data_IF_960423315130
#
_entry.id   IF_960423315130
#
_cell.length_a   1.000
_cell.length_b   1.000
_cell.length_c   1.000
_cell.angle_alpha   90.00
_cell.angle_beta   90.00
_cell.angle_gamma   90.00
#
_symmetry.space_group_name_H-M   'P 1'
#
loop_
_entity.id
_entity.type
_entity.pdbx_description
1 polymer ?
#
# COMPACT_ATOMS: atom_id res chain seq x y z
N UNK A 1 8.13 -4.28 23.96
CA UNK A 1 9.06 -3.48 21.94
C UNK A 1 8.31 -3.13 21.51
N UNK A 2 8.48 -1.66 22.15
CA UNK A 2 7.90 -0.55 20.96
C UNK A 2 7.92 -0.60 19.45
N UNK A 3 6.86 -1.30 18.76
CA UNK A 3 6.36 -1.49 17.42
C UNK A 3 6.58 -0.25 16.87
N UNK A 4 7.68 0.32 16.03
CA UNK A 4 7.17 1.95 15.38
C UNK A 4 6.54 0.98 13.84
N UNK A 5 5.49 1.24 13.80
CA UNK A 5 4.31 0.97 12.94
C UNK A 5 4.22 2.39 12.03
N UNK A 6 4.78 2.38 11.12
CA UNK A 6 3.82 3.96 10.41
C UNK A 6 2.69 4.00 9.44
N UNK A 7 1.77 4.13 9.90
CA UNK A 7 0.25 3.66 8.67
C UNK A 7 -0.27 5.15 8.39
N UNK A 8 0.12 5.23 6.95
CA UNK A 8 -0.07 6.29 5.47
C UNK A 8 -1.73 6.02 5.62
N UNK A 9 -2.58 6.77 6.05
CA UNK A 9 -4.00 6.86 5.32
C UNK A 9 -4.36 8.22 4.92
N UNK A 10 -4.97 8.41 3.77
CA UNK A 10 -5.23 9.49 3.32
C UNK A 10 -6.51 9.65 3.12
N UNK A 11 -7.52 10.29 3.55
CA UNK A 11 -8.82 10.49 3.67
C UNK A 11 -9.39 11.06 2.61
N UNK A 12 -9.48 10.80 1.08
CA UNK A 12 -10.14 11.25 0.13
C UNK A 12 -11.16 10.92 0.28
N UNK A 13 -12.43 12.08 0.09
CA UNK A 13 -13.56 12.18 0.18
C UNK A 13 -14.17 12.00 -1.25
N UNK A 14 -13.29 11.92 -2.12
CA UNK A 14 -13.05 11.92 -3.14
C UNK A 14 -11.88 11.70 -4.45
N UNK A 15 -12.41 10.97 -5.53
CA UNK A 15 -10.86 9.70 -5.87
C UNK A 15 -10.31 11.25 -7.09
N UNK A 16 -9.76 12.32 -6.02
CA UNK A 16 -8.92 13.04 -6.90
C UNK A 16 -7.42 12.35 -7.09
N UNK A 17 -6.60 12.18 -8.09
CA UNK A 17 -5.67 11.75 -8.46
C UNK A 17 -3.90 12.56 -7.89
N UNK A 18 -4.33 12.70 -6.86
CA UNK A 18 -3.40 13.65 -6.23
C UNK A 18 -1.94 12.67 -6.17
N UNK A 19 -0.94 13.04 -6.59
CA UNK A 19 0.29 11.42 -6.48
C UNK A 19 0.97 11.93 -5.11
N UNK A 20 1.02 10.94 -3.80
CA UNK A 20 1.49 11.17 -2.83
C UNK A 20 2.58 10.44 -2.94
N UNK A 21 3.87 11.42 -2.60
CA UNK A 21 5.13 11.34 -2.93
C UNK A 21 4.84 10.76 -0.79
N UNK A 22 5.88 9.57 -0.90
CA UNK A 22 6.55 9.24 0.08
C UNK A 22 6.79 10.29 1.14
N UNK A 23 6.60 10.11 2.72
CA UNK A 23 7.53 11.29 2.89
C UNK A 23 8.50 10.65 3.21
N UNK A 24 9.61 11.85 3.08
CA UNK A 24 11.01 12.31 2.80
C UNK A 24 11.87 11.24 4.02
N UNK A 25 11.33 11.33 5.12
CA UNK A 25 11.96 10.34 6.18
C UNK A 25 11.51 8.64 5.93
N UNK A 26 11.15 8.52 4.57
CA UNK A 26 11.08 6.97 4.56
C UNK A 26 12.61 6.92 3.51
N UNK A 27 12.87 7.59 2.59
CA UNK A 27 14.12 7.85 1.88
C UNK A 27 15.01 7.71 2.45
N UNK A 28 15.44 8.24 3.81
CA UNK A 28 16.47 8.27 4.44
C UNK A 28 16.91 7.15 4.89
N UNK A 29 16.47 6.04 4.91
CA UNK A 29 17.23 4.69 5.11
C UNK A 29 16.57 4.69 6.92
N UNK A 30 15.25 4.03 6.89
CA UNK A 30 14.32 3.89 7.94
C UNK A 30 14.59 2.57 8.20
N UNK A 31 15.31 2.79 9.28
CA UNK A 31 16.28 0.68 9.66
C UNK A 31 14.91 0.71 10.87
N UNK A 32 14.16 1.16 11.66
CA UNK A 32 13.14 0.65 12.70
C UNK A 32 11.99 0.28 12.30
N UNK A 33 11.75 0.73 10.82
CA UNK A 33 10.29 0.54 10.38
C UNK A 33 10.12 -0.79 10.10
N UNK A 34 9.48 -1.73 11.32
CA UNK A 34 8.82 -3.27 11.23
C UNK A 34 7.42 -3.06 10.68
N UNK A 35 6.64 -1.85 10.31
CA UNK A 35 4.96 -2.50 10.07
C UNK A 35 4.89 -1.08 8.83
N UNK A 36 4.57 -1.23 7.64
CA UNK A 36 3.80 -0.38 6.82
C UNK A 36 2.93 -0.37 6.67
N UNK A 37 2.13 0.38 6.49
CA UNK A 37 0.36 0.23 6.20
C UNK A 37 0.38 1.55 5.03
N UNK A 38 -0.07 1.21 3.76
CA UNK A 38 -0.16 2.12 2.97
C UNK A 38 -2.07 1.87 2.58
N UNK A 39 -2.79 3.03 2.61
CA UNK A 39 -4.34 2.82 2.36
C UNK A 39 -4.17 4.22 1.27
N UNK A 40 -4.93 3.74 0.28
CA UNK A 40 -5.79 4.56 -0.93
C UNK A 40 -4.63 5.91 -0.97
N UNK A 41 -3.60 5.34 -1.64
CA UNK A 41 -2.45 6.42 -1.87
C UNK A 41 -1.43 6.18 -3.61
N UNK A 42 -1.35 7.20 -4.32
CA UNK A 42 -1.08 6.79 -5.51
C UNK A 42 0.52 6.51 -5.37
N UNK A 43 1.54 5.77 -5.62
CA UNK A 43 2.82 6.15 -5.62
C UNK A 43 3.30 7.07 -6.72
N UNK A 44 4.26 7.41 -7.20
CA UNK A 44 4.75 8.04 -8.46
C UNK A 44 6.14 7.39 -8.41
N UNK A 45 6.97 7.33 -9.73
CA UNK A 45 8.38 6.49 -9.83
C UNK A 45 9.12 7.73 -9.26
N UNK A 46 9.97 7.01 -8.36
CA UNK A 46 11.59 7.89 -8.08
C UNK A 46 12.75 7.42 -8.03
N UNK A 47 13.35 7.94 -8.51
CA UNK A 47 14.86 7.22 -8.97
C UNK A 47 15.66 6.20 -7.96
N UNK A 48 14.96 6.74 -6.48
CA UNK A 48 15.79 6.12 -5.55
C UNK A 48 14.63 5.49 -4.75
N UNK A 49 14.30 4.67 -4.12
CA UNK A 49 13.10 3.84 -3.24
C UNK A 49 14.19 3.67 -2.01
N UNK A 50 13.05 3.98 -1.22
CA UNK A 50 13.54 3.60 0.65
C UNK A 50 14.01 2.02 0.80
N UNK A 51 15.46 1.89 1.28
CA UNK A 51 15.21 0.32 1.41
C UNK A 51 14.88 0.41 3.16
N UNK A 52 14.32 -0.91 3.04
CA UNK A 52 13.27 -1.28 4.30
C UNK A 52 13.75 -2.38 4.85
N UNK A 53 14.81 -2.54 5.49
CA UNK A 53 15.68 -3.76 5.73
C UNK A 53 15.06 -4.38 7.14
N UNK A 54 14.27 -3.89 8.03
CA UNK A 54 13.66 -4.42 8.86
C UNK A 54 12.05 -4.69 8.99
N UNK A 55 12.01 -4.44 7.40
CA UNK A 55 10.29 -4.51 7.23
C UNK A 55 10.02 -5.60 7.50
N UNK A 56 8.58 -6.20 8.51
CA UNK A 56 8.44 -7.41 8.66
C UNK A 56 7.32 -8.05 8.01
N UNK A 57 5.94 -7.02 8.06
CA UNK A 57 4.65 -6.50 7.51
C UNK A 57 4.52 -5.49 6.98
N UNK A 58 3.98 -5.90 5.32
CA UNK A 58 3.39 -4.59 4.06
C UNK A 58 1.92 -5.16 4.13
N UNK A 59 0.68 -4.10 4.25
CA UNK A 59 -0.49 -3.87 4.16
C UNK A 59 -0.33 -2.90 2.74
N UNK A 60 -1.00 -2.99 1.21
CA UNK A 60 -1.10 -2.63 0.47
C UNK A 60 -2.08 -2.37 -0.40
N UNK A 61 -3.46 -1.71 0.88
CA UNK A 61 -4.98 -1.06 0.53
C UNK A 61 -5.12 -0.30 -0.75
N UNK A 62 -6.05 -0.27 -1.59
CA UNK A 62 -5.53 0.40 -2.57
C UNK A 62 -4.68 1.55 -3.06
N UNK A 63 -3.52 0.80 -3.25
CA UNK A 63 -2.60 1.55 -4.01
C UNK A 63 -2.18 1.25 -5.35
N UNK A 64 -2.06 2.34 -6.00
CA UNK A 64 -1.92 2.78 -7.30
C UNK A 64 -0.26 3.09 -7.33
N UNK A 65 0.44 1.84 -7.96
CA UNK A 65 1.85 1.98 -8.42
C UNK A 65 2.13 2.76 -9.56
N UNK A 66 3.25 3.16 -10.10
CA UNK A 66 3.58 4.10 -11.09
C UNK A 66 4.17 2.76 -12.31
N UNK A 67 4.55 1.44 -11.95
CA UNK A 67 4.80 0.49 -12.81
C UNK A 67 4.62 -0.89 -12.14
N UNK A 68 5.03 -1.95 -12.60
CA UNK A 68 5.53 -3.40 -12.49
C UNK A 68 7.40 -3.65 -12.00
N UNK A 69 8.29 -2.18 -12.74
CA UNK A 69 9.56 -2.48 -12.47
C UNK A 69 9.73 -1.65 -11.13
N UNK A 70 8.42 -0.60 -10.44
CA UNK A 70 8.82 0.22 -9.17
C UNK A 70 8.17 -1.19 -8.11
N UNK A 71 7.30 -1.83 -8.46
CA UNK A 71 6.95 -3.25 -7.25
C UNK A 71 7.98 -4.32 -7.15
N UNK A 72 8.19 -4.63 -8.45
CA UNK A 72 9.72 -5.30 -8.39
C UNK A 72 11.08 -4.76 -7.63
N UNK A 73 11.12 -3.56 -7.23
CA UNK A 73 12.52 -2.50 -6.84
C UNK A 73 12.02 -2.39 -5.58
N UNK A 74 10.78 -2.49 -5.09
CA UNK A 74 9.87 -2.19 -3.50
C UNK A 74 10.01 -3.24 -2.98
N UNK A 75 9.64 -4.47 -3.67
CA UNK A 75 9.45 -5.88 -3.13
C UNK A 75 11.35 -6.63 -2.85
N UNK A 76 12.36 -6.16 -3.80
CA UNK A 76 13.62 -6.74 -3.43
C UNK A 76 14.38 -5.71 -2.29
N UNK A 77 13.70 -4.57 -2.29
CA UNK A 77 14.42 -3.94 -0.73
C UNK A 77 13.44 -4.15 0.91
N UNK A 78 13.16 -5.31 0.42
CA UNK A 78 12.12 -5.58 1.75
C UNK A 78 12.14 -7.27 2.53
N UNK A 79 13.94 -7.19 2.14
CA UNK A 79 14.21 -8.79 2.34
C UNK A 79 14.03 -9.66 3.75
N UNK A 80 13.73 -9.25 4.50
CA UNK A 80 12.92 -9.19 6.19
C UNK A 80 11.58 -9.76 6.13
N UNK A 81 10.66 -9.23 4.65
CA UNK A 81 9.08 -9.37 4.84
C UNK A 81 8.17 -10.67 5.39
N UNK A 82 7.90 -10.54 6.45
CA UNK A 82 7.14 -12.01 6.39
C UNK A 82 5.90 -12.28 6.43
N UNK A 83 4.67 -10.47 6.68
CA UNK A 83 3.60 -10.57 6.00
C UNK A 83 3.42 -9.76 4.90
N UNK A 84 2.61 -10.03 4.09
CA UNK A 84 2.20 -9.08 2.73
C UNK A 84 0.52 -9.10 3.02
N UNK A 85 0.18 -7.91 2.75
CA UNK A 85 -1.54 -7.85 2.45
C UNK A 85 -1.78 -6.99 1.31
N UNK A 86 -2.54 -7.07 0.66
CA UNK A 86 -2.89 -6.54 -0.30
C UNK A 86 -4.77 -6.46 -0.94
N UNK A 87 -5.33 -5.49 -0.49
CA UNK A 87 -6.60 -4.86 -1.05
C UNK A 87 -6.53 -4.25 -2.62
N UNK A 88 -7.67 -4.58 -3.31
CA UNK A 88 -8.21 -4.18 -4.29
C UNK A 88 -8.99 -3.88 -4.97
N UNK A 89 -9.79 -2.83 -5.22
CA UNK A 89 -11.35 -2.42 -5.75
C UNK A 89 -11.60 -3.40 -6.70
N UNK A 90 -12.89 -3.76 -6.39
CA UNK A 90 -13.17 -4.94 -7.51
C UNK A 90 -13.47 -4.48 -8.91
N UNK A 91 -13.45 -3.55 -9.26
CA UNK A 91 -12.98 -2.97 -10.87
C UNK A 91 -11.69 -2.01 -11.17
N UNK A 92 -10.92 -2.55 -10.10
CA UNK A 92 -9.36 -2.57 -10.55
C UNK A 92 -9.04 -3.10 -11.41
N UNK A 93 -8.62 -2.39 -13.07
CA UNK A 93 -8.35 -3.09 -14.13
C UNK A 93 -6.87 -3.96 -13.36
N UNK A 94 -6.37 -5.21 -13.27
CA UNK A 94 -6.05 -6.43 -12.59
C UNK A 94 -4.25 -5.75 -13.17
N UNK A 95 -3.48 -5.00 -12.37
CA UNK A 95 -2.32 -4.93 -12.36
C UNK A 95 -1.56 -6.54 -12.12
N UNK A 96 -1.29 -7.02 -12.46
CA UNK A 96 -0.86 -8.04 -12.79
C UNK A 96 0.84 -8.23 -12.13
N UNK A 97 1.24 -8.16 -10.52
CA UNK A 97 2.47 -8.27 -9.92
C UNK A 97 3.12 -9.43 -9.25
N UNK A 98 4.45 -9.94 -9.64
CA UNK A 98 5.21 -10.85 -8.98
C UNK A 98 5.70 -10.29 -8.02
N UNK A 99 5.17 -11.08 -6.70
CA UNK A 99 5.92 -10.75 -5.17
C UNK A 99 7.40 -11.73 -5.24
N UNK A 100 8.15 -11.64 -5.15
CA UNK A 100 9.29 -12.59 -5.10
C UNK A 100 10.32 -12.04 -3.74
N UNK A 101 9.80 -12.26 -2.51
CA UNK A 101 10.31 -12.04 -1.20
C UNK A 101 10.16 -13.45 -0.38
N UNK A 102 11.66 -13.88 -0.88
CA UNK A 102 11.86 -15.68 0.03
C UNK A 102 11.15 -15.70 1.60
N UNK A 103 11.41 -14.73 2.26
CA UNK A 103 11.36 -14.32 4.02
C UNK A 103 9.59 -14.37 4.03
N UNK A 104 8.80 -14.48 2.94
CA UNK A 104 7.59 -14.16 3.03
C UNK A 104 6.49 -15.30 3.72
N UNK A 105 5.68 -15.36 4.81
CA UNK A 105 5.40 -16.42 5.51
C UNK A 105 3.61 -16.23 5.18
N UNK A 106 2.95 -14.94 5.22
CA UNK A 106 2.35 -15.19 5.16
C UNK A 106 1.35 -13.94 3.70
N UNK A 107 0.80 -14.25 2.90
CA UNK A 107 -0.12 -13.69 2.28
C UNK A 107 -1.51 -13.53 2.06
N UNK A 108 -1.87 -12.47 2.36
CA UNK A 108 -3.58 -11.67 2.24
C UNK A 108 -3.72 -11.33 0.94
N UNK A 109 -4.80 -11.67 0.22
CA UNK A 109 -5.53 -10.96 -0.79
C UNK A 109 -6.85 -10.48 -0.65
N UNK A 110 -7.19 -9.47 -0.70
CA UNK A 110 -8.24 -9.04 -0.75
C UNK A 110 -9.67 -8.11 -1.65
N UNK A 111 -10.32 -8.48 -1.36
CA UNK A 111 -11.29 -7.37 -2.37
C UNK A 111 -12.03 -6.24 -1.65
N UNK A 112 -11.82 -5.64 -1.93
CA UNK A 112 -12.48 -3.97 -0.99
C UNK A 112 -13.73 -3.70 -2.52
N UNK A 113 -15.00 -4.00 -1.73
CA UNK A 113 -16.10 -3.20 -2.16
C UNK A 113 -16.62 -1.89 -1.93
N UNK A 114 -16.77 -0.83 -2.78
CA UNK A 114 -17.21 0.52 -2.48
C UNK A 114 -18.59 0.04 -1.75
N UNK A 115 -19.00 -0.17 -0.30
CA UNK A 115 -20.31 0.07 0.03
C UNK A 115 -20.90 1.69 -0.29
N UNK A 116 -21.25 1.50 -1.53
CA UNK A 116 -22.10 3.03 -2.06
C UNK A 116 -23.67 3.15 -0.73
N UNK A 117 -23.28 3.50 0.55
CA UNK A 117 -24.71 4.20 1.13
C UNK A 117 -25.36 5.06 0.25
N UNK A 118 -26.37 4.18 -0.57
CA UNK A 118 -27.40 4.32 -1.06
C UNK A 118 -28.02 5.61 0.06
N UNK A 119 -28.29 6.56 -0.02
CA UNK A 119 -28.76 8.04 0.45
C UNK A 119 -30.61 7.27 0.01
N UNK A 120 -30.96 6.79 1.11
CA UNK A 120 -32.52 6.98 1.27
C UNK A 120 -33.10 8.20 0.94
N UNK A 121 -33.23 8.75 0.05
CA UNK A 121 -34.36 9.91 -0.45
C UNK A 121 -35.43 9.39 -0.04
N UNK A 122 -35.95 9.62 1.49
CA UNK A 122 -37.34 9.46 2.05
C UNK A 122 -38.00 10.42 1.30
N UNK A 123 -38.49 10.12 0.44
CA UNK A 123 -39.82 10.87 -0.27
C UNK A 123 -41.28 10.60 0.27
N UNK A 124 -41.41 11.38 1.78
CA UNK A 124 -42.45 11.44 1.93
C UNK A 124 -43.52 11.94 0.80
N UNK A 125 -44.71 10.70 0.52
CA UNK A 125 -45.54 11.79 -0.28
C UNK A 125 -47.00 10.63 0.28
#
# INVERSE_FOLDING_TARGET
MLVYGLQLRLNESSPSTTPVMLPRSLYTGCTALVTLKLKSVTLVDVSSLPSFPTLKALSLLLVKFPGDAFVKRLFSNCHVLQYLEVGRLQNDNVTVFTVIVPSLKTLKLSRISRKVKDGEHGSVI
#
